data_IF_140391985390
#
_entry.id   IF_140391985390
#
_cell.length_a   1.000
_cell.length_b   1.000
_cell.length_c   1.000
_cell.angle_alpha   90.00
_cell.angle_beta   90.00
_cell.angle_gamma   90.00
#
_symmetry.space_group_name_H-M   'P 1'
#
loop_
_entity.id
_entity.type
_entity.pdbx_description
1 polymer ?
#
# COMPACT_ATOMS: atom_id res chain seq x y z
N UNK A 1 11.74 6.51 12.78
CA UNK A 1 11.43 5.57 11.47
C UNK A 1 9.55 4.89 11.76
N UNK A 2 9.01 4.73 11.11
CA UNK A 2 8.10 4.33 11.42
C UNK A 2 7.82 2.30 11.25
N UNK A 3 7.19 1.74 12.39
CA UNK A 3 6.93 0.22 12.00
C UNK A 3 6.04 0.49 10.91
N UNK A 4 5.81 -0.80 10.08
CA UNK A 4 4.77 -1.79 9.22
C UNK A 4 4.18 -2.79 10.08
N UNK A 5 3.03 -2.44 9.88
CA UNK A 5 1.99 -3.70 10.36
C UNK A 5 1.64 -4.50 8.95
N UNK A 6 1.55 -5.68 9.56
CA UNK A 6 1.47 -6.83 8.55
C UNK A 6 -0.08 -6.11 7.75
N UNK A 7 -1.25 -5.31 8.51
CA UNK A 7 -2.31 -5.22 7.62
C UNK A 7 -2.22 -3.79 7.00
N UNK A 8 -1.01 -3.57 7.08
CA UNK A 8 -0.65 -2.06 5.75
C UNK A 8 -0.35 -3.67 4.46
N UNK A 9 0.86 -4.50 4.99
CA UNK A 9 1.22 -4.81 3.91
C UNK A 9 -0.26 -6.28 3.12
N UNK A 10 -0.91 -6.38 4.03
CA UNK A 10 -2.41 -7.08 3.29
C UNK A 10 -3.09 -6.21 2.53
N UNK A 11 -3.01 -5.06 3.13
CA UNK A 11 -4.21 -3.41 2.21
C UNK A 11 -3.46 -3.25 0.90
N UNK A 12 -1.98 -3.66 0.91
CA UNK A 12 -0.98 -3.15 -0.29
C UNK A 12 -1.68 -4.14 -1.31
N UNK A 13 -1.39 -5.51 -1.37
CA UNK A 13 -1.81 -7.05 -2.41
C UNK A 13 -3.19 -6.21 -2.52
N UNK A 14 -4.53 -6.50 -1.26
CA UNK A 14 -5.24 -6.88 -1.97
C UNK A 14 -5.83 -5.34 -2.69
N UNK A 15 -5.32 -4.05 -2.72
CA UNK A 15 -6.03 -2.66 -3.91
C UNK A 15 -5.07 -2.86 -5.02
N UNK A 16 -3.80 -3.81 -4.82
CA UNK A 16 -3.14 -3.98 -6.15
C UNK A 16 -3.78 -5.16 -6.72
N UNK A 17 -4.28 -6.32 -6.66
CA UNK A 17 -4.67 -6.88 -7.03
C UNK A 17 -6.42 -7.01 -7.61
N UNK A 18 -6.74 -6.05 -6.99
CA UNK A 18 -7.98 -4.82 -7.20
C UNK A 18 -8.26 -4.25 -8.65
N UNK A 19 -7.07 -3.71 -8.86
CA UNK A 19 -6.84 -2.89 -9.73
C UNK A 19 -6.34 -3.37 -10.64
N UNK A 20 -6.11 -4.94 -10.73
CA UNK A 20 -5.68 -5.90 -11.81
C UNK A 20 -3.95 -4.86 -12.26
N UNK A 21 -3.22 -4.27 -11.58
CA UNK A 21 -1.89 -3.63 -12.14
C UNK A 21 -0.93 -4.77 -11.61
N UNK A 22 0.31 -4.19 -12.19
CA UNK A 22 1.64 -5.02 -11.89
C UNK A 22 2.08 -4.03 -10.19
N UNK A 23 3.00 -4.83 -9.93
CA UNK A 23 3.97 -4.49 -8.78
C UNK A 23 4.86 -3.35 -9.17
N UNK A 24 4.99 -3.23 -10.43
CA UNK A 24 5.93 -1.60 -11.21
C UNK A 24 4.91 -0.40 -11.22
N UNK A 25 3.44 -0.41 -11.61
CA UNK A 25 2.66 0.05 -11.73
C UNK A 25 2.06 0.96 -10.59
N UNK A 26 1.66 -0.32 -9.81
CA UNK A 26 1.31 0.11 -8.40
C UNK A 26 3.12 0.82 -7.86
N UNK A 27 3.99 0.89 -7.70
CA UNK A 27 5.36 1.63 -7.23
C UNK A 27 5.10 3.20 -7.49
N UNK A 28 4.80 2.83 -9.11
CA UNK A 28 4.88 4.32 -9.40
C UNK A 28 3.73 5.08 -9.42
N UNK A 29 2.82 4.75 -8.86
CA UNK A 29 1.35 5.49 -8.40
C UNK A 29 1.42 6.24 -6.92
N UNK A 30 2.39 4.88 -5.88
CA UNK A 30 2.93 5.27 -5.24
C UNK A 30 3.94 6.07 -4.62
N UNK A 31 4.27 5.98 -5.36
CA UNK A 31 5.76 6.97 -5.65
C UNK A 31 7.01 6.63 -4.63
N UNK A 32 7.01 5.36 -4.75
CA UNK A 32 8.42 4.21 -3.83
C UNK A 32 8.72 3.78 -5.17
N UNK A 33 10.44 3.01 -4.78
CA UNK A 33 10.50 2.08 -5.42
C UNK A 33 10.31 0.78 -5.64
N UNK A 34 10.02 0.35 -7.03
CA UNK A 34 9.37 -1.83 -7.14
C UNK A 34 10.20 -2.26 -5.86
N UNK A 35 11.61 -2.34 -5.83
CA UNK A 35 11.80 -2.88 -4.56
C UNK A 35 11.37 -2.84 -3.46
N UNK A 36 11.38 -1.79 -2.83
CA UNK A 36 10.41 -1.62 -1.71
C UNK A 36 9.32 -2.31 -1.40
N UNK A 37 8.31 -1.73 -2.46
CA UNK A 37 7.29 -2.40 -2.25
C UNK A 37 7.45 -4.04 -2.52
N UNK A 38 7.64 -4.57 -3.40
CA UNK A 38 8.08 -5.99 -3.34
C UNK A 38 8.44 -6.54 -1.66
N UNK A 39 9.49 -6.01 -1.29
CA UNK A 39 9.80 -6.14 0.04
C UNK A 39 8.70 -5.92 1.54
N UNK A 40 7.67 -4.59 0.87
CA UNK A 40 7.28 -4.47 1.69
C UNK A 40 5.42 -5.55 1.16
N UNK A 41 5.78 -5.97 0.48
CA UNK A 41 4.27 -6.84 0.59
C UNK A 41 4.50 -8.74 0.77
N UNK A 42 5.99 -8.59 1.02
CA UNK A 42 6.45 -9.96 0.57
C UNK A 42 6.58 -10.06 2.97
N UNK A 43 6.04 -8.95 3.46
CA UNK A 43 6.43 -9.01 4.88
C UNK A 43 8.22 -8.60 5.12
N UNK A 44 8.94 -8.54 4.16
CA UNK A 44 10.58 -9.06 4.25
C UNK A 44 10.75 -7.07 4.92
N UNK A 45 10.55 -6.33 5.26
CA UNK A 45 10.27 -4.92 5.44
C UNK A 45 10.04 -4.57 6.87
N UNK A 46 10.60 -4.30 7.71
CA UNK A 46 9.82 -4.05 9.04
C UNK A 46 10.15 -2.68 9.68
N UNK A 47 10.40 -1.66 9.17
CA UNK A 47 10.66 -0.43 9.01
C UNK A 47 10.78 0.54 7.93
N UNK A 48 10.23 1.60 8.05
CA UNK A 48 10.14 2.65 6.72
C UNK A 48 10.59 4.04 7.38
N UNK A 49 11.33 5.02 6.43
CA UNK A 49 10.95 6.41 6.57
C UNK A 49 9.49 6.85 6.64
N UNK A 50 9.25 8.03 7.28
CA UNK A 50 8.39 8.54 7.68
C UNK A 50 7.45 9.04 6.00
N UNK A 51 8.61 9.25 5.21
CA UNK A 51 8.31 9.83 3.43
C UNK A 51 7.01 8.73 3.41
N UNK A 52 8.25 7.34 2.90
CA UNK A 52 7.56 6.15 2.48
C UNK A 52 5.96 5.63 3.20
N UNK A 53 6.20 5.87 4.52
CA UNK A 53 4.99 5.44 5.22
C UNK A 53 3.65 6.43 4.64
N UNK A 54 4.01 7.73 4.67
CA UNK A 54 3.01 8.62 4.41
C UNK A 54 2.65 8.13 2.95
N UNK A 55 3.57 7.95 1.99
CA UNK A 55 3.22 7.88 0.78
C UNK A 55 2.24 6.76 0.43
N UNK A 56 2.21 5.11 1.10
CA UNK A 56 1.71 4.56 1.56
C UNK A 56 0.81 4.41 1.57
N UNK A 57 0.16 5.13 2.80
CA UNK A 57 -1.02 5.49 3.81
C UNK A 57 -1.68 6.15 3.15
N UNK A 58 -1.19 7.22 2.28
CA UNK A 58 -2.64 7.71 1.15
C UNK A 58 -2.86 7.74 0.05
N UNK A 59 -2.16 6.49 -0.41
CA UNK A 59 -2.73 5.61 -1.52
C UNK A 59 -3.33 4.31 -1.05
N UNK A 60 -3.20 3.78 0.06
CA UNK A 60 -4.29 3.07 0.38
C UNK A 60 -5.51 3.65 1.03
N UNK A 61 -5.63 4.75 1.48
CA UNK A 61 -6.64 6.07 1.34
C UNK A 61 -7.90 6.15 0.65
N UNK A 62 -6.67 6.57 -0.85
CA UNK A 62 -7.19 6.97 -2.10
C UNK A 62 -8.00 5.52 -2.72
N UNK A 63 -7.31 4.70 -2.46
CA UNK A 63 -7.72 3.69 -3.52
C UNK A 63 -8.27 2.52 -2.82
N UNK A 64 -8.29 2.85 -1.72
CA UNK A 64 -9.49 2.18 -0.10
C UNK A 64 -10.83 2.00 0.25
N UNK A 65 -11.01 3.47 -0.19
CA UNK A 65 -12.25 4.15 0.12
C UNK A 65 -12.74 3.78 -1.02
N UNK A 66 -12.83 2.76 -2.11
CA UNK A 66 -13.73 2.43 -3.10
C UNK A 66 -15.33 1.40 -2.78
N UNK A 67 -15.35 1.44 -1.78
CA UNK A 67 -16.62 0.65 -1.49
C UNK A 67 -16.93 0.31 0.09
N UNK A 68 -16.56 1.30 0.67
CA UNK A 68 -16.85 1.29 2.56
C UNK A 68 -18.30 2.37 2.61
N UNK A 69 -18.55 3.11 1.45
CA UNK A 69 -20.01 4.22 1.65
C UNK A 69 -21.24 3.47 0.89
N UNK A 70 -21.19 1.94 0.69
CA UNK A 70 -22.83 1.54 0.43
C UNK A 70 -22.97 0.58 1.51
N UNK A 71 -22.34 0.79 2.64
CA UNK A 71 -23.77 0.27 3.93
C UNK A 71 -23.61 1.32 5.05
N UNK A 72 -24.59 1.87 5.33
CA UNK A 72 -25.31 2.80 5.85
C UNK A 72 -24.92 4.40 5.44
N UNK A 73 -26.16 4.99 5.20
CA UNK A 73 -27.44 4.73 5.94
C UNK A 73 -28.59 5.14 4.99
#
# INVERSE_FOLDING_TARGET
MFEIDKFLAIKLREIRARKNITLQKASIEIGISSKTLSLLENDQLKRIKKTTYKKITDWIMREGVGNESITKQ
#
